data_IF_740155441638
#
_entry.id   IF_740155441638
#
_cell.length_a   1.000
_cell.length_b   1.000
_cell.length_c   1.000
_cell.angle_alpha   90.00
_cell.angle_beta   90.00
_cell.angle_gamma   90.00
#
_symmetry.space_group_name_H-M   'P 1'
#
loop_
_entity.id
_entity.type
_entity.pdbx_description
1 polymer ?
#
# COMPACT_ATOMS: atom_id res chain seq x y z
N UNK A 1 1.27 -41.38 -8.21
CA UNK A 1 1.13 -40.19 -9.26
C UNK A 1 -0.22 -39.50 -8.80
N UNK A 2 0.00 -38.32 -7.96
CA UNK A 2 -1.08 -37.58 -7.90
C UNK A 2 -1.76 -36.51 -9.11
N UNK A 3 -2.12 -35.94 -9.24
CA UNK A 3 -2.48 -34.96 -10.64
C UNK A 3 -2.20 -33.39 -9.97
N UNK A 4 -1.67 -32.92 -10.11
CA UNK A 4 -1.84 -31.36 -9.49
C UNK A 4 -2.66 -30.34 -10.00
N UNK A 5 -3.20 -29.86 -9.11
CA UNK A 5 -4.42 -29.45 -9.65
C UNK A 5 -4.40 -28.26 -10.47
N UNK A 6 -5.28 -27.58 -11.56
CA UNK A 6 -5.04 -27.16 -12.81
C UNK A 6 -5.47 -25.64 -11.55
N UNK A 7 -4.74 -24.63 -12.30
CA UNK A 7 -5.24 -23.03 -12.21
C UNK A 7 -6.22 -22.75 -12.56
N UNK A 8 -7.11 -22.18 -11.96
CA UNK A 8 -8.01 -21.37 -13.23
C UNK A 8 -7.68 -20.18 -13.77
N UNK A 9 -7.66 -20.16 -15.14
CA UNK A 9 -7.72 -19.37 -16.36
C UNK A 9 -8.96 -18.07 -15.83
N UNK A 10 -8.24 -17.17 -15.46
CA UNK A 10 -9.43 -15.98 -15.17
C UNK A 10 -9.36 -15.56 -16.72
N UNK A 11 -10.26 -15.75 -17.57
CA UNK A 11 -10.81 -14.91 -19.03
C UNK A 11 -11.09 -13.27 -18.36
N UNK A 12 -10.21 -12.33 -18.99
CA UNK A 12 -10.62 -11.39 -18.68
C UNK A 12 -11.80 -11.21 -19.78
N UNK A 13 -12.44 -11.06 -19.26
CA UNK A 13 -13.78 -10.67 -20.56
C UNK A 13 -14.23 -9.30 -20.48
N UNK A 14 -13.82 -8.86 -21.65
CA UNK A 14 -13.26 -7.39 -21.89
C UNK A 14 -14.79 -6.77 -21.86
N UNK A 15 -15.18 -5.95 -20.54
CA UNK A 15 -16.01 -4.98 -20.46
C UNK A 15 -16.16 -3.96 -21.70
N UNK A 16 -17.00 -4.50 -22.29
CA UNK A 16 -18.04 -3.53 -23.95
C UNK A 16 -18.67 -3.09 -23.00
N UNK A 17 -18.65 -1.53 -22.35
CA UNK A 17 -19.24 -0.71 -21.70
C UNK A 17 -20.24 -0.26 -22.33
N UNK A 18 -21.18 -1.17 -22.92
CA UNK A 18 -22.41 -0.91 -23.74
C UNK A 18 -23.25 1.00 -23.48
N UNK A 19 -22.99 1.57 -24.13
CA UNK A 19 -23.29 2.88 -24.12
C UNK A 19 -24.96 3.26 -24.07
N UNK A 20 -25.72 2.41 -23.20
CA UNK A 20 -26.88 2.33 -23.41
C UNK A 20 -28.15 2.96 -22.29
N UNK A 21 -27.08 3.36 -21.20
CA UNK A 21 -27.89 3.55 -20.01
C UNK A 21 -27.51 4.93 -19.96
N UNK A 22 -27.01 6.26 -20.65
CA UNK A 22 -26.85 7.46 -20.55
C UNK A 22 -28.24 8.05 -20.93
N UNK A 23 -29.24 8.04 -21.45
CA UNK A 23 -30.07 8.60 -22.17
C UNK A 23 -31.44 8.84 -21.39
N UNK A 24 -31.93 8.51 -20.46
CA UNK A 24 -32.74 8.92 -19.99
C UNK A 24 -32.58 9.46 -18.83
N UNK A 25 -31.94 10.06 -17.64
CA UNK A 25 -31.85 10.53 -16.76
C UNK A 25 -31.56 12.14 -16.75
N UNK A 26 -31.58 12.89 -18.05
CA UNK A 26 -30.79 14.59 -18.45
C UNK A 26 -31.52 15.00 -18.27
N UNK A 27 -32.68 15.35 -17.72
CA UNK A 27 -34.09 15.98 -18.02
C UNK A 27 -34.23 16.83 -16.54
N UNK A 28 -33.34 16.89 -15.05
CA UNK A 28 -34.13 17.08 -14.16
C UNK A 28 -32.87 18.19 -14.01
N UNK A 29 -31.99 19.14 -14.26
CA UNK A 29 -30.75 20.02 -13.26
C UNK A 29 -31.07 21.28 -14.70
N UNK A 30 -31.33 22.14 -13.74
CA UNK A 30 -31.30 23.79 -14.15
C UNK A 30 -30.84 24.09 -15.23
N UNK A 31 -31.74 24.52 -16.13
CA UNK A 31 -31.06 25.02 -17.51
C UNK A 31 -30.58 26.27 -17.34
N UNK A 32 -30.33 26.99 -16.43
CA UNK A 32 -29.30 28.25 -15.80
C UNK A 32 -27.91 28.71 -16.30
N UNK A 33 -27.22 27.56 -16.45
CA UNK A 33 -25.48 27.74 -16.65
C UNK A 33 -25.35 26.97 -17.39
N UNK A 34 -25.52 26.47 -18.73
CA UNK A 34 -24.87 25.66 -19.49
C UNK A 34 -23.93 24.46 -19.41
N UNK A 35 -23.89 24.22 -18.11
CA UNK A 35 -23.70 23.56 -17.37
C UNK A 35 -24.42 21.89 -17.24
N UNK A 36 -23.63 20.98 -17.70
CA UNK A 36 -24.79 19.36 -17.35
C UNK A 36 -24.34 19.01 -16.39
N UNK A 37 -24.61 17.71 -15.68
CA UNK A 37 -24.35 17.43 -14.25
C UNK A 37 -23.73 16.17 -14.18
N UNK A 38 -23.25 15.53 -15.77
CA UNK A 38 -21.85 14.64 -15.87
C UNK A 38 -20.53 15.16 -16.13
N UNK A 39 -19.74 14.64 -15.57
CA UNK A 39 -18.61 15.45 -15.83
C UNK A 39 -17.26 14.00 -15.59
N UNK A 40 -16.34 14.17 -16.38
CA UNK A 40 -14.96 13.30 -16.53
C UNK A 40 -14.04 14.58 -16.15
N UNK A 41 -13.36 13.83 -15.06
CA UNK A 41 -12.09 14.45 -14.45
C UNK A 41 -10.88 13.91 -14.91
N UNK A 42 -9.53 14.45 -15.19
CA UNK A 42 -8.20 13.92 -15.06
C UNK A 42 -7.08 14.39 -14.58
N UNK A 43 -6.53 13.61 -13.61
CA UNK A 43 -5.69 14.06 -12.76
C UNK A 43 -4.16 14.11 -12.94
N UNK A 44 -3.46 14.50 -12.53
CA UNK A 44 -2.27 14.33 -12.20
C UNK A 44 -2.08 14.32 -10.68
N UNK A 45 -1.54 12.90 -10.09
CA UNK A 45 -1.51 13.42 -8.70
C UNK A 45 -0.24 12.55 -8.08
N UNK A 46 0.64 13.34 -6.98
CA UNK A 46 1.87 13.14 -6.44
C UNK A 46 1.35 12.83 -5.45
N UNK A 47 1.76 11.32 -4.98
CA UNK A 47 1.31 10.66 -3.70
C UNK A 47 2.21 10.21 -3.13
N UNK A 48 2.57 10.35 -1.55
CA UNK A 48 4.09 10.14 -0.75
C UNK A 48 2.85 9.06 0.15
N UNK A 49 3.41 7.84 -0.15
CA UNK A 49 2.93 6.65 0.99
C UNK A 49 4.03 6.48 2.10
N UNK A 50 2.88 6.16 3.18
CA UNK A 50 3.82 5.72 4.29
C UNK A 50 3.03 4.40 4.87
N UNK A 51 4.60 3.50 4.62
CA UNK A 51 3.86 2.21 5.35
C UNK A 51 4.76 1.96 6.82
N UNK A 52 4.43 1.17 7.41
CA UNK A 52 4.61 0.98 8.91
C UNK A 52 4.21 -0.65 8.77
N UNK A 53 5.35 -1.23 8.91
CA UNK A 53 5.84 -2.81 9.29
C UNK A 53 5.70 -3.20 11.25
N UNK A 54 4.86 -4.01 10.95
CA UNK A 54 4.91 -4.32 12.37
C UNK A 54 5.88 -5.84 12.83
N UNK A 55 6.97 -5.45 13.13
CA UNK A 55 7.84 -6.38 13.38
C UNK A 55 7.95 -7.20 14.86
N UNK A 56 8.30 -8.16 14.76
CA UNK A 56 7.77 -9.12 16.34
C UNK A 56 9.33 -8.41 17.35
N UNK A 57 8.61 -8.60 18.34
CA UNK A 57 9.51 -7.77 19.68
C UNK A 57 11.16 -8.42 20.01
N UNK A 58 11.93 -7.48 19.66
CA UNK A 58 12.96 -8.25 20.53
C UNK A 58 12.32 -8.82 21.94
N UNK A 59 13.37 -9.93 22.10
CA UNK A 59 13.01 -11.29 23.37
C UNK A 59 14.53 -11.27 23.84
N UNK A 60 14.95 -10.88 25.49
CA UNK A 60 16.20 -11.20 26.08
C UNK A 60 16.75 -12.49 25.38
N UNK A 61 17.95 -12.90 25.65
CA UNK A 61 18.84 -14.25 25.02
C UNK A 61 18.30 -15.55 25.90
N UNK A 62 17.53 -15.35 26.93
CA UNK A 62 17.02 -16.51 27.85
C UNK A 62 15.69 -17.31 27.44
N UNK A 63 14.83 -16.33 26.23
CA UNK A 63 13.79 -16.87 26.30
C UNK A 63 13.41 -17.40 24.70
N UNK A 64 14.19 -18.26 24.35
CA UNK A 64 14.40 -19.41 23.27
C UNK A 64 13.89 -18.55 22.17
N UNK A 65 13.66 -17.44 21.76
CA UNK A 65 12.72 -17.01 20.80
C UNK A 65 13.66 -15.54 19.81
N UNK A 66 13.69 -14.81 19.17
CA UNK A 66 13.84 -13.71 18.66
C UNK A 66 14.63 -12.77 19.73
N UNK A 67 16.21 -12.68 19.82
CA UNK A 67 17.18 -11.55 20.38
C UNK A 67 17.03 -10.43 19.93
N UNK A 68 17.18 -10.26 19.02
CA UNK A 68 17.75 -8.58 18.44
C UNK A 68 17.01 -9.09 16.61
N UNK A 69 16.41 -7.15 16.92
CA UNK A 69 16.01 -7.01 15.79
C UNK A 69 16.63 -6.05 15.18
N UNK A 70 17.65 -5.98 14.23
CA UNK A 70 18.37 -4.70 13.61
C UNK A 70 18.13 -4.54 12.54
N UNK A 71 18.27 -3.52 11.90
CA UNK A 71 18.24 -2.82 10.58
C UNK A 71 17.19 -2.71 9.67
N UNK A 72 15.99 -2.28 10.54
CA UNK A 72 14.80 -2.47 9.65
C UNK A 72 14.25 -0.59 9.56
N UNK A 73 13.59 -0.79 8.43
CA UNK A 73 12.78 0.51 8.25
C UNK A 73 11.35 0.80 8.52
N UNK A 74 11.00 0.95 10.53
CA UNK A 74 9.64 0.70 10.84
C UNK A 74 8.30 2.10 9.92
N UNK A 75 8.88 2.87 9.28
CA UNK A 75 8.09 3.71 8.37
C UNK A 75 8.86 3.41 6.98
N UNK A 76 8.56 3.10 6.08
CA UNK A 76 9.56 3.12 4.48
C UNK A 76 8.26 4.32 4.02
N UNK A 77 9.05 5.11 3.38
CA UNK A 77 8.49 6.45 2.81
C UNK A 77 8.62 6.34 0.75
N UNK A 78 7.54 6.46 0.16
CA UNK A 78 7.83 6.23 -0.65
C UNK A 78 7.16 7.21 -1.63
N UNK A 79 7.52 7.91 -2.99
CA UNK A 79 6.87 8.72 -3.44
C UNK A 79 6.36 8.62 -5.22
N UNK A 80 5.64 8.70 -5.39
CA UNK A 80 5.09 8.45 -7.05
C UNK A 80 4.10 9.51 -7.88
N UNK A 81 4.25 10.06 -9.07
CA UNK A 81 3.47 10.46 -9.82
C UNK A 81 2.56 9.50 -10.23
N UNK A 82 1.45 9.74 -10.31
CA UNK A 82 0.54 9.00 -11.53
C UNK A 82 -0.86 9.61 -12.07
N UNK A 83 -1.15 8.87 -12.87
CA UNK A 83 -2.71 9.52 -13.73
C UNK A 83 -3.40 8.61 -13.02
N UNK A 84 -4.44 9.32 -12.58
CA UNK A 84 -6.04 9.46 -12.10
C UNK A 84 -6.88 9.52 -13.19
N UNK A 85 -7.74 8.90 -13.50
CA UNK A 85 -9.38 9.40 -14.20
C UNK A 85 -10.74 9.18 -13.54
N UNK A 86 -11.44 9.96 -13.36
CA UNK A 86 -12.74 10.46 -12.58
C UNK A 86 -14.00 10.54 -13.83
N UNK A 87 -15.15 9.93 -13.49
CA UNK A 87 -16.20 10.10 -13.95
C UNK A 87 -17.15 10.45 -12.66
N UNK A 88 -18.13 11.50 -13.09
CA UNK A 88 -19.55 11.57 -11.88
C UNK A 88 -20.63 12.21 -12.30
N UNK A 89 -21.10 12.24 -10.97
CA UNK A 89 -22.74 13.57 -11.42
C UNK A 89 -22.73 14.31 -10.75
N UNK A 90 -22.98 15.81 -10.87
CA UNK A 90 -22.94 17.02 -10.08
C UNK A 90 -24.34 17.57 -9.58
N UNK A 91 -24.71 16.86 -8.35
CA UNK A 91 -26.22 17.47 -8.05
C UNK A 91 -25.98 18.75 -7.86
N UNK A 92 -25.45 19.65 -7.97
CA UNK A 92 -25.73 21.28 -7.76
C UNK A 92 -25.25 21.51 -6.28
N UNK A 93 -24.45 20.55 -5.80
CA UNK A 93 -23.89 20.86 -4.27
C UNK A 93 -23.33 19.82 -3.74
N UNK A 94 -24.10 18.62 -4.03
CA UNK A 94 -23.58 17.38 -4.01
C UNK A 94 -22.94 16.50 -4.98
N UNK A 95 -21.47 15.87 -5.27
CA UNK A 95 -21.13 14.79 -6.06
C UNK A 95 -21.01 13.54 -6.07
N UNK A 96 -20.94 12.97 -6.75
CA UNK A 96 -20.47 11.53 -6.90
C UNK A 96 -19.62 11.27 -7.84
N UNK A 97 -18.59 10.75 -7.40
CA UNK A 97 -17.36 9.80 -8.28
C UNK A 97 -16.95 8.30 -8.35
N UNK A 98 -16.47 8.00 -9.80
CA UNK A 98 -15.66 6.88 -9.66
C UNK A 98 -14.96 7.37 -10.28
N UNK A 99 -13.45 6.54 -9.23
CA UNK A 99 -12.48 7.07 -9.76
C UNK A 99 -11.61 5.96 -10.38
N UNK A 100 -10.43 6.19 -10.98
CA UNK A 100 -9.05 4.90 -10.84
C UNK A 100 -8.23 5.63 -11.36
N UNK A 101 -6.92 5.01 -10.70
CA UNK A 101 -5.64 5.28 -10.35
C UNK A 101 -4.68 4.64 -10.74
N UNK A 102 -3.84 4.23 -11.71
CA UNK A 102 -2.99 3.57 -12.53
C UNK A 102 -1.60 3.80 -11.71
N UNK A 103 -1.08 3.33 -10.80
CA UNK A 103 0.46 3.78 -10.22
C UNK A 103 1.42 3.46 -10.44
N UNK A 104 2.54 3.68 -10.73
CA UNK A 104 3.94 3.55 -11.23
C UNK A 104 4.31 2.73 -10.38
N UNK A 105 4.99 1.72 -10.43
CA UNK A 105 6.42 1.32 -9.78
C UNK A 105 6.91 2.73 -8.80
N UNK A 106 7.15 2.73 -7.50
CA UNK A 106 7.87 3.30 -6.60
C UNK A 106 8.91 3.42 -6.41
N UNK A 107 9.84 4.70 -6.58
CA UNK A 107 11.55 4.55 -6.21
C UNK A 107 11.45 4.30 -4.71
N UNK A 108 12.32 3.93 -4.20
CA UNK A 108 12.24 3.59 -2.42
C UNK A 108 11.27 2.85 -1.98
N UNK A 109 11.06 2.06 -2.33
CA UNK A 109 9.82 1.51 -1.45
C UNK A 109 10.71 -0.35 -0.99
N UNK A 110 12.05 0.21 -0.78
CA UNK A 110 12.49 -1.40 -0.49
C UNK A 110 12.72 -0.92 1.01
N UNK A 111 12.78 -2.12 2.05
CA UNK A 111 13.15 -2.94 3.09
C UNK A 111 14.04 -3.49 3.68
N UNK A 112 14.49 -3.48 4.54
CA UNK A 112 15.20 -4.71 4.73
C UNK A 112 15.30 -4.87 6.29
N UNK A 113 15.08 -6.43 7.18
CA UNK A 113 15.18 -6.41 7.99
C UNK A 113 16.16 -7.80 8.52
N UNK A 114 16.70 -7.42 9.66
CA UNK A 114 18.03 -8.69 10.35
C UNK A 114 17.20 -8.97 11.38
N UNK A 115 16.71 -10.71 11.45
CA UNK A 115 16.71 -11.00 13.10
C UNK A 115 17.66 -11.94 13.17
N UNK A 116 17.81 -11.66 14.57
CA UNK A 116 18.73 -13.00 15.15
C UNK A 116 17.72 -13.50 16.01
N UNK A 117 17.90 -15.17 16.13
CA UNK A 117 17.26 -16.24 16.92
C UNK A 117 18.37 -17.19 17.52
N UNK A 118 17.89 -16.77 18.78
CA UNK A 118 19.02 -18.27 19.62
C UNK A 118 18.34 -18.87 20.47
N UNK A 119 18.82 -20.36 20.42
CA UNK A 119 17.95 -21.14 21.23
C UNK A 119 19.50 -22.16 21.40
N UNK A 120 19.19 -22.14 22.64
CA UNK A 120 20.32 -23.05 23.72
C UNK A 120 19.34 -24.07 24.18
N UNK A 121 20.22 -25.60 24.18
CA UNK A 121 19.78 -26.34 24.31
C UNK A 121 21.07 -26.79 25.21
N UNK A 122 20.76 -28.09 26.12
CA UNK A 122 21.46 -28.50 26.86
C UNK A 122 21.61 -30.58 26.81
N UNK A 123 22.69 -30.79 26.01
CA UNK A 123 23.01 -31.99 25.29
C UNK A 123 24.11 -32.52 25.62
N UNK A 124 23.66 -34.10 26.54
CA UNK A 124 24.59 -34.54 26.97
C UNK A 124 25.84 -34.06 28.14
N UNK A 125 25.42 -33.31 28.52
CA UNK A 125 26.56 -32.15 29.53
C UNK A 125 26.87 -30.97 28.86
N UNK A 126 26.75 -30.86 27.49
CA UNK A 126 27.32 -29.70 26.65
C UNK A 126 26.13 -28.86 26.65
N UNK A 127 26.63 -27.41 25.99
CA UNK A 127 25.47 -26.79 25.63
C UNK A 127 25.83 -26.93 24.26
N UNK A 128 24.58 -26.62 23.92
CA UNK A 128 24.28 -26.09 22.44
C UNK A 128 23.42 -25.05 22.20
N UNK A 129 24.19 -23.95 21.17
CA UNK A 129 23.62 -22.37 21.10
C UNK A 129 23.81 -23.12 19.42
N UNK A 130 21.97 -22.83 19.01
CA UNK A 130 21.73 -22.68 17.38
C UNK A 130 21.61 -21.19 17.26
N UNK A 131 22.08 -20.20 16.27
CA UNK A 131 22.08 -18.85 16.23
C UNK A 131 21.58 -19.23 14.71
N UNK A 132 20.42 -18.55 14.50
CA UNK A 132 19.64 -18.40 13.05
C UNK A 132 19.71 -16.86 13.34
N UNK A 133 20.04 -16.36 11.98
CA UNK A 133 20.32 -15.12 11.53
C UNK A 133 19.05 -14.94 10.04
N UNK A 134 18.30 -14.18 10.07
CA UNK A 134 17.19 -14.25 9.03
C UNK A 134 17.30 -12.51 8.38
N UNK A 135 17.40 -12.27 7.35
CA UNK A 135 17.39 -11.57 6.29
C UNK A 135 16.74 -11.18 5.80
N UNK A 136 15.45 -10.66 5.87
CA UNK A 136 14.78 -9.94 4.74
C UNK A 136 14.78 -8.82 4.04
N UNK A 137 14.47 -8.74 2.98
CA UNK A 137 14.52 -7.81 1.74
C UNK A 137 13.32 -7.85 0.88
N UNK A 138 12.69 -6.55 1.17
CA UNK A 138 11.27 -6.32 0.51
C UNK A 138 11.08 -5.30 -0.20
N UNK A 139 10.29 -5.18 -1.10
CA UNK A 139 9.50 -4.30 -1.39
C UNK A 139 7.66 -3.94 -1.75
N UNK A 140 7.06 -3.02 -1.45
CA UNK A 140 5.90 -2.82 -1.53
C UNK A 140 5.68 -1.89 -2.88
N UNK A 141 4.61 -2.02 -3.06
CA UNK A 141 3.71 -1.01 -4.49
C UNK A 141 2.73 -0.86 -4.91
N UNK A 142 1.97 0.11 -4.71
CA UNK A 142 0.30 -0.05 -5.00
C UNK A 142 0.48 -0.22 -6.84
N UNK A 143 -0.43 -0.70 -7.67
CA UNK A 143 -0.42 -1.38 -8.51
C UNK A 143 -1.85 -0.22 -9.28
N UNK A 144 -2.87 -0.13 -8.25
CA UNK A 144 -3.82 0.46 -9.17
C UNK A 144 -4.89 0.34 -8.14
N UNK A 145 -6.22 1.67 -8.10
CA UNK A 145 -7.09 2.40 -7.38
C UNK A 145 -8.25 2.27 -8.02
N UNK A 146 -9.36 1.45 -7.48
CA UNK A 146 -11.02 2.19 -7.74
C UNK A 146 -11.74 2.68 -6.57
N UNK A 147 -12.26 3.68 -6.92
CA UNK A 147 -12.66 4.44 -5.98
C UNK A 147 -13.93 5.22 -6.15
N UNK A 148 -15.17 4.98 -4.97
CA UNK A 148 -16.38 5.81 -5.18
C UNK A 148 -15.95 7.19 -4.14
N UNK A 149 -16.73 8.20 -4.51
CA UNK A 149 -16.65 9.75 -3.89
C UNK A 149 -17.46 9.91 -3.46
N UNK A 150 -17.90 10.93 -2.61
CA UNK A 150 -19.00 11.59 -2.49
C UNK A 150 -18.21 13.15 -1.83
N UNK A 151 -18.59 13.71 -2.69
CA UNK A 151 -17.91 15.21 -2.07
C UNK A 151 -19.46 16.23 -2.60
N UNK A 152 -18.85 17.34 -1.43
CA UNK A 152 -20.08 18.14 -0.86
C UNK A 152 -18.69 20.03 -1.42
N UNK A 153 -19.42 20.63 -2.36
CA UNK A 153 -19.18 21.58 -3.20
C UNK A 153 -19.55 23.12 -1.95
N UNK A 154 -18.92 23.84 -1.31
CA UNK A 154 -18.74 24.96 -0.48
C UNK A 154 -19.70 26.05 -1.57
N UNK A 155 -20.48 26.72 -1.38
CA UNK A 155 -20.91 27.91 -2.72
C UNK A 155 -20.18 29.04 -1.73
N UNK A 156 -19.17 29.99 -2.51
CA UNK A 156 -18.83 31.10 -1.77
C UNK A 156 -19.68 32.25 -2.37
N UNK A 157 -19.70 33.64 -1.30
CA UNK A 157 -19.87 35.02 -2.85
C UNK A 157 -20.27 34.97 -3.73
N UNK A 158 -20.65 35.64 -4.27
CA UNK A 158 -20.87 35.94 -5.73
C UNK A 158 -19.56 36.58 -6.20
N UNK A 159 -18.69 37.19 -5.23
CA UNK A 159 -17.18 37.58 -5.51
C UNK A 159 -16.00 37.10 -5.56
N UNK A 160 -16.26 35.19 -5.24
CA UNK A 160 -15.52 34.45 -5.20
C UNK A 160 -16.31 33.18 -6.42
N UNK A 161 -17.54 33.30 -7.31
CA UNK A 161 -18.38 32.22 -7.71
C UNK A 161 -17.69 31.24 -8.22
N UNK A 162 -16.27 31.61 -8.70
CA UNK A 162 -15.37 30.90 -9.65
C UNK A 162 -14.18 29.78 -8.39
N UNK A 163 -14.61 30.21 -7.74
CA UNK A 163 -13.77 29.08 -6.40
C UNK A 163 -14.80 28.59 -5.53
N UNK A 164 -14.49 27.12 -6.02
CA UNK A 164 -15.25 25.98 -5.74
C UNK A 164 -14.72 24.90 -4.11
N UNK A 165 -14.22 25.60 -3.14
CA UNK A 165 -13.93 24.84 -2.22
C UNK A 165 -14.86 23.08 -2.06
N UNK A 166 -14.32 22.22 -1.85
CA UNK A 166 -14.71 20.80 -1.59
C UNK A 166 -13.68 20.12 -0.33
N UNK A 167 -15.07 19.41 -0.21
CA UNK A 167 -14.62 18.08 0.90
C UNK A 167 -15.60 17.05 0.65
N UNK A 168 -14.84 16.01 0.76
CA UNK A 168 -15.66 14.61 0.38
C UNK A 168 -14.77 13.47 1.38
N UNK A 169 -15.41 11.97 1.21
CA UNK A 169 -15.31 10.83 1.40
C UNK A 169 -15.00 10.13 0.45
N UNK A 170 -13.95 9.07 0.70
CA UNK A 170 -13.99 8.03 -0.30
C UNK A 170 -13.85 7.05 0.16
N UNK A 171 -14.46 5.55 -0.52
CA UNK A 171 -14.42 4.17 -0.25
C UNK A 171 -13.03 3.66 -1.85
N UNK A 172 -12.11 3.22 -1.51
CA UNK A 172 -11.92 2.64 -2.80
C UNK A 172 -11.18 0.79 -2.74
N UNK A 173 -11.53 0.34 -3.82
CA UNK A 173 -10.65 -0.76 -3.51
C UNK A 173 -9.17 -0.60 -4.43
N UNK A 174 -8.13 -0.85 -3.34
CA UNK A 174 -6.87 -0.77 -3.41
C UNK A 174 -5.99 -2.39 -4.00
N UNK A 175 -5.11 -2.20 -5.32
CA UNK A 175 -4.49 -3.47 -5.41
C UNK A 175 -2.60 -3.35 -5.03
N UNK A 176 -1.89 -3.92 -3.77
CA UNK A 176 -0.98 -3.98 -3.47
C UNK A 176 -0.34 -5.04 -4.17
N UNK A 177 1.13 -5.07 -4.42
CA UNK A 177 2.22 -5.99 -5.16
C UNK A 177 3.35 -5.60 -3.86
N UNK A 178 3.43 -6.90 -3.29
CA UNK A 178 4.76 -7.01 -2.35
C UNK A 178 5.37 -8.28 -3.04
N UNK A 179 6.94 -8.07 -2.58
CA UNK A 179 8.28 -8.88 -3.05
C UNK A 179 9.13 -8.73 -1.73
N UNK A 180 9.17 -10.01 -1.71
CA UNK A 180 9.96 -10.82 -0.61
C UNK A 180 11.06 -11.55 -1.03
N UNK A 181 12.36 -11.15 -0.58
CA UNK A 181 13.47 -11.92 -0.32
C UNK A 181 14.26 -12.06 0.49
N UNK A 182 14.20 -13.52 0.93
CA UNK A 182 14.74 -13.67 2.53
C UNK A 182 15.92 -14.43 2.20
N UNK A 183 17.10 -14.42 2.85
CA UNK A 183 18.29 -15.06 3.48
C UNK A 183 18.42 -15.83 4.36
N UNK A 184 18.38 -16.75 4.60
CA UNK A 184 18.20 -17.55 6.51
C UNK A 184 19.78 -18.28 6.36
N UNK A 185 20.72 -18.11 6.97
CA UNK A 185 21.80 -18.55 7.96
C UNK A 185 21.85 -19.25 9.43
N UNK A 186 22.23 -20.61 9.79
CA UNK A 186 22.84 -21.01 10.54
C UNK A 186 23.76 -21.32 11.12
N UNK A 187 24.12 -21.21 12.29
CA UNK A 187 25.51 -21.52 13.08
C UNK A 187 25.22 -21.89 14.30
N UNK A 188 25.51 -23.35 14.21
CA UNK A 188 25.77 -24.08 15.41
C UNK A 188 26.84 -23.29 16.29
N UNK A 189 26.83 -23.98 17.40
CA UNK A 189 28.06 -23.52 18.71
C UNK A 189 27.52 -24.31 19.59
N UNK A 190 28.69 -25.55 19.75
CA UNK A 190 28.72 -26.24 21.03
C UNK A 190 29.65 -25.62 21.94
N UNK A 191 29.49 -25.31 22.91
CA UNK A 191 30.60 -25.20 24.50
C UNK A 191 30.51 -27.00 25.09
N UNK A 192 31.89 -27.52 25.28
CA UNK A 192 31.97 -28.59 25.86
C UNK A 192 32.15 -28.51 27.06
N UNK A 193 32.01 -29.27 28.37
CA UNK A 193 31.85 -29.55 29.65
C UNK A 193 33.51 -29.64 29.59
N UNK A 194 33.84 -29.11 30.73
CA UNK A 194 35.33 -28.95 31.07
C UNK A 194 35.93 -30.32 31.63
N UNK A 195 36.80 -30.89 30.93
CA UNK A 195 37.58 -32.28 30.91
C UNK A 195 38.69 -32.26 31.51
N UNK A 196 38.69 -32.78 32.77
CA UNK A 196 40.25 -33.14 33.34
C UNK A 196 40.69 -31.46 33.79
N UNK A 197 41.93 -31.36 33.65
CA UNK A 197 42.74 -29.91 33.93
C UNK A 197 42.52 -28.68 33.03
N UNK A 198 41.34 -28.84 32.15
CA UNK A 198 41.25 -28.07 31.28
C UNK A 198 39.86 -26.44 32.23
N UNK A 199 40.91 -25.61 31.91
CA UNK A 199 39.95 -24.49 33.11
C UNK A 199 38.73 -23.86 32.25
N UNK A 200 39.18 -23.90 30.97
CA UNK A 200 38.27 -23.52 29.67
C UNK A 200 37.50 -24.11 28.81
N UNK A 201 36.09 -23.51 28.74
CA UNK A 201 35.29 -25.10 28.20
C UNK A 201 35.81 -24.90 26.71
N UNK A 202 36.00 -26.33 25.86
CA UNK A 202 36.07 -25.93 24.65
C UNK A 202 34.99 -25.46 23.91
N UNK A 203 35.14 -24.71 22.68
CA UNK A 203 34.09 -24.09 21.88
C UNK A 203 34.24 -24.55 20.44
N UNK A 204 33.64 -25.71 19.89
CA UNK A 204 33.21 -25.98 18.36
C UNK A 204 32.49 -25.20 18.16
N UNK A 205 32.32 -24.67 16.53
CA UNK A 205 31.49 -23.50 15.83
C UNK A 205 31.74 -24.37 14.58
N UNK A 206 30.23 -24.45 13.99
CA UNK A 206 29.84 -24.67 12.65
C UNK A 206 28.82 -23.88 12.20
N UNK A 207 29.77 -23.69 10.82
CA UNK A 207 28.73 -22.84 10.22
C UNK A 207 29.38 -21.46 9.81
N UNK A 208 28.37 -20.37 9.14
CA UNK A 208 27.20 -19.97 9.09
C UNK A 208 27.18 -20.81 7.41
N UNK A 209 26.00 -22.13 7.86
CA UNK A 209 25.23 -22.72 7.06
C UNK A 209 24.32 -21.77 6.21
N UNK A 210 24.33 -21.43 5.17
CA UNK A 210 23.35 -20.73 4.10
C UNK A 210 22.30 -21.17 3.40
N UNK A 211 21.06 -21.32 3.83
CA UNK A 211 19.32 -22.10 3.02
C UNK A 211 19.82 -21.52 2.16
N UNK A 212 19.24 -21.88 1.09
CA UNK A 212 18.73 -21.64 -0.23
C UNK A 212 17.74 -20.22 -0.16
N UNK A 213 18.15 -19.45 -0.94
CA UNK A 213 17.29 -17.93 -0.44
C UNK A 213 16.26 -18.15 -1.16
N UNK A 214 15.25 -17.16 -0.40
CA UNK A 214 13.72 -17.75 -0.71
C UNK A 214 12.89 -16.63 -1.40
N UNK A 215 12.37 -16.47 -2.08
CA UNK A 215 11.57 -15.66 -3.00
C UNK A 215 10.29 -15.80 -3.60
N UNK A 216 9.18 -14.60 -3.00
CA UNK A 216 8.12 -14.62 -2.72
C UNK A 216 7.44 -13.67 -3.29
N UNK A 217 6.54 -13.53 -4.01
CA UNK A 217 5.65 -12.42 -4.61
C UNK A 217 4.28 -12.54 -4.46
N UNK A 218 3.98 -11.51 -3.72
CA UNK A 218 2.09 -11.95 -3.19
C UNK A 218 1.92 -10.24 -4.27
N UNK A 219 0.41 -10.18 -4.41
CA UNK A 219 -0.45 -9.78 -4.77
C UNK A 219 -1.51 -9.39 -3.88
N UNK A 220 -2.33 -8.50 -3.08
CA UNK A 220 -3.30 -7.98 -2.37
C UNK A 220 -3.95 -7.26 -2.43
N UNK A 221 -5.64 -7.09 -2.15
CA UNK A 221 -6.44 -6.67 -2.24
C UNK A 221 -6.78 -6.00 -1.04
N UNK A 222 -6.81 -4.23 -0.59
CA UNK A 222 -7.58 -3.75 0.03
C UNK A 222 -8.91 -3.13 0.36
N UNK A 223 -9.96 -2.99 0.74
CA UNK A 223 -10.94 -2.05 0.81
C UNK A 223 -10.25 -1.08 1.97
N UNK A 224 -10.01 0.42 1.35
CA UNK A 224 -9.47 1.40 2.09
C UNK A 224 -10.64 2.71 2.64
N UNK A 225 -10.29 3.61 3.09
CA UNK A 225 -11.21 4.62 3.56
C UNK A 225 -10.19 6.20 3.60
N UNK A 226 -10.80 6.89 3.15
CA UNK A 226 -10.26 8.00 2.59
C UNK A 226 -10.72 9.28 2.85
N UNK A 227 -10.73 10.45 2.79
CA UNK A 227 -11.13 11.94 2.89
C UNK A 227 -10.12 13.02 1.63
N UNK A 228 -11.53 13.67 1.35
CA UNK A 228 -10.85 14.58 -0.07
C UNK A 228 -10.79 16.50 0.37
N UNK A 229 -10.13 16.53 0.04
CA UNK A 229 -10.04 18.30 0.43
C UNK A 229 -9.73 18.90 -1.09
N UNK A 230 -10.71 20.46 -1.04
CA UNK A 230 -9.44 20.98 -2.13
C UNK A 230 -10.59 21.84 -2.81
N UNK A 231 -10.39 22.68 -4.09
CA UNK A 231 -10.51 23.81 -5.03
C UNK A 231 -10.89 23.60 -5.76
N UNK A 232 -12.17 23.76 -6.75
CA UNK A 232 -12.11 23.78 -8.01
C UNK A 232 -12.09 25.65 -8.30
N UNK A 233 -11.58 26.12 -10.02
CA UNK A 233 -11.55 27.31 -10.44
C UNK A 233 -12.13 27.12 -11.32
N UNK A 234 -13.53 27.56 -11.77
CA UNK A 234 -14.35 27.67 -13.20
C UNK A 234 -13.72 28.97 -14.18
N UNK A 235 -12.62 27.65 -15.25
CA UNK A 235 -12.44 28.85 -16.15
C UNK A 235 -13.22 28.88 -17.19
N UNK A 236 -14.16 28.22 -17.46
CA UNK A 236 -15.37 28.10 -18.62
C UNK A 236 -16.39 27.71 -17.65
N UNK A 237 -17.72 28.38 -18.34
CA UNK A 237 -18.81 27.42 -17.31
C UNK A 237 -18.91 25.54 -17.29
N UNK A 238 -18.28 25.34 -18.34
CA UNK A 238 -17.90 23.83 -18.63
C UNK A 238 -16.80 23.03 -17.77
N UNK A 239 -15.60 23.95 -17.77
CA UNK A 239 -14.32 23.38 -17.85
C UNK A 239 -13.36 23.92 -16.31
N UNK A 240 -13.05 23.41 -15.53
CA UNK A 240 -12.52 23.31 -14.06
C UNK A 240 -11.80 23.13 -14.00
N UNK A 241 -10.34 23.81 -13.63
CA UNK A 241 -9.33 23.64 -13.17
C UNK A 241 -9.39 22.79 -11.72
N UNK A 242 -8.77 21.93 -11.72
CA UNK A 242 -9.09 21.17 -9.51
C UNK A 242 -7.79 20.61 -9.23
N UNK A 243 -7.18 20.88 -7.67
CA UNK A 243 -6.23 20.85 -6.78
C UNK A 243 -7.05 20.16 -5.86
N UNK A 244 -5.96 19.25 -5.09
CA UNK A 244 -7.15 18.46 -4.02
C UNK A 244 -6.19 17.74 -3.56
N UNK A 245 -6.58 17.58 -2.63
CA UNK A 245 -5.68 16.39 -1.27
C UNK A 245 -6.95 16.08 -1.01
N UNK A 246 -5.97 14.33 -1.06
CA UNK A 246 -6.36 13.08 -0.35
C UNK A 246 -5.44 12.53 0.29
N UNK A 247 -5.90 12.07 1.63
CA UNK A 247 -5.92 11.05 2.41
C UNK A 247 -6.27 9.81 2.60
N UNK A 248 -5.87 8.37 2.35
CA UNK A 248 -6.86 7.56 1.86
C UNK A 248 -5.82 6.19 3.22
N UNK A 249 -6.82 5.62 4.01
CA UNK A 249 -6.24 4.54 4.96
C UNK A 249 -6.43 3.39 4.43
N UNK A 250 -5.58 2.53 3.36
CA UNK A 250 -5.89 1.19 2.86
C UNK A 250 -6.30 -0.27 3.86
N UNK A 251 -5.81 0.49 5.42
CA UNK A 251 -6.40 -0.71 6.48
C UNK A 251 -4.60 -1.57 6.66
N UNK A 252 -4.75 -2.72 7.25
CA UNK A 252 -3.86 -3.24 7.13
C UNK A 252 -3.84 -4.50 6.14
N UNK A 253 -2.86 -5.13 5.92
CA UNK A 253 -2.32 -5.94 4.92
C UNK A 253 -1.59 -6.99 5.29
N UNK A 254 -1.75 -7.91 5.91
CA UNK A 254 -0.95 -8.53 6.64
C UNK A 254 -0.26 -7.96 7.85
N UNK A 255 0.98 -7.54 7.95
CA UNK A 255 1.13 -7.07 9.43
C UNK A 255 1.70 -5.64 9.06
N UNK A 256 1.38 -5.45 7.74
CA UNK A 256 1.49 -3.75 7.02
C UNK A 256 0.52 -2.71 7.28
N UNK A 257 0.39 -1.95 7.21
CA UNK A 257 -0.30 -0.29 7.78
C UNK A 257 0.11 -0.14 6.47
N UNK A 258 -0.81 0.53 5.40
CA UNK A 258 -0.87 1.59 4.39
C UNK A 258 -1.66 2.43 4.78
N UNK A 259 -1.08 4.01 4.22
CA UNK A 259 -1.46 4.91 4.40
C UNK A 259 -1.01 5.98 2.87
N UNK A 260 -1.65 6.81 1.99
CA UNK A 260 -1.71 7.63 1.14
C UNK A 260 -1.86 8.99 1.30
N UNK A 261 -0.99 9.75 0.73
CA UNK A 261 -1.65 11.12 1.03
C UNK A 261 -1.33 12.02 -0.58
N UNK A 262 -1.81 12.61 -0.90
CA UNK A 262 -1.81 12.59 -2.69
C UNK A 262 -2.45 13.98 -2.70
N UNK A 263 -1.20 15.00 -3.27
CA UNK A 263 -1.74 16.02 -4.05
C UNK A 263 -1.88 15.62 -5.10
N UNK A 264 -2.75 16.49 -6.01
CA UNK A 264 -3.20 16.41 -7.75
C UNK A 264 -4.07 17.63 -7.95
N UNK A 265 -3.27 18.15 -9.41
CA UNK A 265 -3.94 18.98 -10.33
C UNK A 265 -4.40 18.26 -11.68
N UNK A 266 -5.80 18.67 -11.74
CA UNK A 266 -6.23 18.02 -13.12
C UNK A 266 -7.39 19.31 -13.54
N UNK A 267 -7.90 18.71 -14.11
CA UNK A 267 -9.26 19.85 -15.17
C UNK A 267 -10.46 18.32 -15.04
N UNK A 268 -11.47 19.04 -15.03
CA UNK A 268 -12.98 18.36 -14.59
C UNK A 268 -13.70 19.37 -15.94
N UNK A 269 -14.08 18.49 -16.94
CA UNK A 269 -15.12 18.95 -18.02
C UNK A 269 -16.33 18.22 -17.84
N UNK A 270 -17.56 19.38 -17.70
CA UNK A 270 -18.53 19.17 -17.63
C UNK A 270 -19.61 19.01 -19.26
N UNK A 271 -20.41 18.05 -19.38
CA UNK A 271 -21.33 17.91 -20.55
C UNK A 271 -22.66 18.67 -20.44
#
# INVERSE_FOLDING_TARGET
MNPAPKKPSLLFSSLLFSSLLFSSAAQAASEDSGRGPYYVQADLAYAAERITHDYPKATGADKDKISTVSDYFRNIRAHSIHPRVSVGYDFGGWRIAADYASYRKWNNNKYSVNTKELQRNKEHGNWKELKTENQENGSFHAASSLGLSAIYDFKLNDKFDKFKPYIGVRVAYGHVKHQVHSVKKETTTTFLAPTGDAKVPGKIVEGPFSKPAYHESHSTSSLGLGVIAGVGFDITPKLTLDTGYRYHNWGRLEKTRFKTHEVSLGMRYHF
#
